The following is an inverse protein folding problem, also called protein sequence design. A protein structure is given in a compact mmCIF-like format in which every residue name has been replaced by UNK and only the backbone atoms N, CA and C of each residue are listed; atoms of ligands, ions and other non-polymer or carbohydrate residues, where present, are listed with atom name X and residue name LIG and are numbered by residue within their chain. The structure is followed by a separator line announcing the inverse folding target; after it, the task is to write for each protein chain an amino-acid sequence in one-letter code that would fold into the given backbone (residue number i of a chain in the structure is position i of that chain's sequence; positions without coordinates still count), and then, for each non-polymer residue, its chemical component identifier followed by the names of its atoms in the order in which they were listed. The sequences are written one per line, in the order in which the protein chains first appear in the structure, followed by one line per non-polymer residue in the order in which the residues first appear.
data_IF_103044368957
#
_entry.id   IF_103044368957
#
_cell.length_a   1.000
_cell.length_b   1.000
_cell.length_c   1.000
_cell.angle_alpha   90.00
_cell.angle_beta   90.00
_cell.angle_gamma   90.00
#
_symmetry.space_group_name_H-M   'P 1'
#
loop_
_entity.id
_entity.type
_entity.pdbx_description
1 polymer ?
#
# COMPACT_ATOMS: atom_id res chain seq x y z
N UNK A 1 -4.27 3.53 22.38
CA UNK A 1 -2.63 2.77 22.17
C UNK A 1 -1.04 4.33 22.08
N UNK A 2 -0.21 3.81 22.88
CA UNK A 2 0.97 5.05 22.50
C UNK A 2 1.19 5.36 21.49
N UNK A 3 1.87 6.08 21.04
CA UNK A 3 2.76 6.66 19.28
C UNK A 3 3.86 6.00 19.60
N UNK A 4 4.32 5.67 18.50
CA UNK A 4 5.95 5.01 18.71
C UNK A 4 7.16 6.03 18.44
N UNK A 5 8.25 6.20 18.54
CA UNK A 5 9.14 7.20 18.17
C UNK A 5 8.90 7.74 16.66
N UNK A 6 8.90 6.87 15.52
CA UNK A 6 9.05 7.54 14.06
C UNK A 6 7.00 8.60 13.91
N UNK A 7 6.28 7.74 14.92
CA UNK A 7 4.81 8.64 14.54
C UNK A 7 4.94 10.11 15.83
N UNK A 8 5.38 9.63 16.83
CA UNK A 8 5.61 11.06 17.11
C UNK A 8 6.55 12.45 16.31
N UNK A 9 7.56 11.72 15.51
CA UNK A 9 8.74 12.56 15.16
C UNK A 9 7.66 12.61 13.41
N UNK A 10 6.80 12.28 12.75
CA UNK A 10 5.70 12.53 12.08
C UNK A 10 4.69 13.25 12.76
N UNK A 11 4.21 13.25 13.83
CA UNK A 11 3.20 13.98 14.47
C UNK A 11 3.44 15.28 14.02
N UNK A 12 4.69 15.61 14.57
CA UNK A 12 5.07 17.00 14.36
C UNK A 12 5.37 18.02 13.45
N UNK A 13 4.94 17.03 12.10
CA UNK A 13 4.93 17.99 11.07
C UNK A 13 3.47 18.62 10.93
N UNK A 14 2.46 17.82 11.33
CA UNK A 14 1.25 18.66 10.99
C UNK A 14 1.25 19.77 11.63
N UNK A 15 2.17 20.30 12.37
CA UNK A 15 1.96 21.61 13.28
C UNK A 15 2.70 22.94 11.71
N UNK A 16 3.04 21.85 10.75
CA UNK A 16 3.44 23.05 9.57
C UNK A 16 2.11 23.47 8.65
N UNK A 17 2.18 24.31 8.10
CA UNK A 17 0.78 24.78 7.12
C UNK A 17 1.30 23.66 5.90
N UNK A 18 2.15 23.02 5.71
CA UNK A 18 2.35 21.81 4.09
C UNK A 18 1.49 20.87 4.31
N UNK A 19 1.58 20.43 5.88
CA UNK A 19 1.11 19.03 6.10
C UNK A 19 -0.40 18.98 7.29
N UNK A 20 -1.43 19.84 6.59
CA UNK A 20 -2.61 19.73 7.65
C UNK A 20 -3.87 19.01 7.76
N UNK A 21 -3.12 17.80 8.23
CA UNK A 21 -3.70 16.48 8.54
C UNK A 21 -3.53 16.04 9.62
N UNK A 22 -4.95 15.23 10.05
CA UNK A 22 -4.90 14.93 11.14
C UNK A 22 -4.38 13.81 11.57
N UNK A 23 -3.14 13.66 12.11
CA UNK A 23 -2.69 12.20 12.19
C UNK A 23 -3.22 11.69 12.74
N UNK A 24 -3.51 11.79 14.11
CA UNK A 24 -4.77 10.58 14.75
C UNK A 24 -5.68 10.05 14.04
N UNK A 25 -6.27 10.87 13.03
CA UNK A 25 -7.32 10.23 12.46
C UNK A 25 -6.92 8.89 11.19
N UNK A 26 -5.62 9.61 10.69
CA UNK A 26 -5.13 8.87 9.65
C UNK A 26 -4.54 7.36 10.16
N UNK A 27 -4.25 7.27 11.48
CA UNK A 27 -3.65 6.19 12.05
C UNK A 27 -4.79 5.49 12.26
N UNK A 28 -5.75 6.09 12.72
CA UNK A 28 -6.77 5.03 13.70
C UNK A 28 -8.09 4.48 12.15
N UNK A 29 -8.24 5.00 11.43
CA UNK A 29 -8.40 4.74 10.11
C UNK A 29 -7.76 3.33 9.58
N UNK A 30 -6.78 3.90 9.76
CA UNK A 30 -5.77 2.86 9.28
C UNK A 30 -5.53 1.58 9.85
N UNK A 31 -5.63 1.38 11.43
CA UNK A 31 -5.14 0.67 12.21
C UNK A 31 -6.92 -0.22 11.85
N UNK A 32 -7.89 0.34 11.77
CA UNK A 32 -9.18 -0.26 12.14
C UNK A 32 -9.32 -0.34 10.26
N UNK A 33 -9.44 -0.27 9.10
CA UNK A 33 -9.24 -0.79 8.21
C UNK A 33 -8.27 -2.33 8.02
N UNK A 34 -7.31 -2.19 8.66
CA UNK A 34 -6.56 -3.25 8.75
C UNK A 34 -7.06 -4.27 9.74
N UNK A 35 -7.87 -4.06 10.84
CA UNK A 35 -8.03 -4.76 12.01
C UNK A 35 -9.81 -5.38 11.01
N UNK A 36 -10.37 -4.48 10.48
CA UNK A 36 -11.66 -5.68 9.54
C UNK A 36 -11.28 -6.57 8.49
N UNK A 37 -10.29 -5.91 8.06
CA UNK A 37 -10.05 -6.67 6.92
C UNK A 37 -9.09 -7.96 6.96
N UNK A 38 -8.53 -7.88 8.12
CA UNK A 38 -8.15 -9.35 8.69
C UNK A 38 -9.19 -10.31 8.95
N UNK A 39 -10.69 -9.84 9.59
CA UNK A 39 -11.67 -10.36 10.46
C UNK A 39 -12.54 -10.55 9.05
N UNK A 40 -12.42 -10.51 8.13
CA UNK A 40 -13.37 -10.32 7.23
C UNK A 40 -13.18 -11.98 6.38
N UNK A 41 -12.22 -12.44 6.65
CA UNK A 41 -11.87 -13.89 6.48
C UNK A 41 -11.79 -13.94 4.81
N UNK A 42 -11.85 -13.61 3.62
CA UNK A 42 -11.87 -13.31 2.44
C UNK A 42 -11.17 -13.89 1.74
N UNK A 43 -9.49 -13.80 1.78
CA UNK A 43 -8.13 -13.87 1.11
C UNK A 43 -7.07 -13.95 2.82
N UNK A 44 -7.18 -15.49 2.61
CA UNK A 44 -6.18 -15.79 4.18
C UNK A 44 -4.94 -15.98 3.56
N UNK A 45 -4.60 -16.32 2.60
CA UNK A 45 -3.84 -16.86 1.70
C UNK A 45 -2.11 -16.13 1.95
N UNK A 46 -1.38 -15.98 2.68
CA UNK A 46 0.08 -15.24 2.75
C UNK A 46 -0.02 -14.02 3.44
N UNK A 47 1.10 -13.78 4.30
CA UNK A 47 1.22 -12.79 4.85
C UNK A 47 0.08 -11.90 5.87
N UNK A 48 0.22 -11.63 7.18
CA UNK A 48 -0.21 -11.04 8.34
C UNK A 48 -0.10 -9.62 7.80
N UNK A 49 -0.83 -8.95 7.04
CA UNK A 49 -0.79 -7.35 6.84
C UNK A 49 -2.04 -6.91 8.17
N UNK A 50 -1.98 -7.14 8.85
CA UNK A 50 -2.62 -6.64 9.83
C UNK A 50 -1.51 -5.47 10.58
N UNK A 51 -2.27 -4.25 11.63
CA UNK A 51 -1.37 -2.96 11.75
C UNK A 51 -0.48 -3.88 13.07
N UNK A 52 -0.84 -5.08 13.10
CA UNK A 52 1.01 -6.04 13.95
C UNK A 52 2.13 -5.37 12.92
N UNK A 53 1.59 -5.75 11.92
CA UNK A 53 2.96 -5.94 10.79
C UNK A 53 3.09 -4.01 10.53
N UNK A 54 2.07 -3.47 10.58
CA UNK A 54 2.32 -1.60 10.64
C UNK A 54 3.68 -1.55 11.39
N UNK A 55 3.33 -1.65 13.19
CA UNK A 55 4.09 -1.80 13.92
C UNK A 55 5.10 -2.28 14.01
N UNK A 56 5.63 -3.33 13.44
CA UNK A 56 7.01 -4.16 13.77
C UNK A 56 7.67 -3.24 12.62
N UNK A 57 7.15 -2.89 11.57
CA UNK A 57 8.05 -1.85 10.41
C UNK A 57 8.45 -0.62 11.18
N UNK A 58 7.69 0.38 11.64
CA UNK A 58 7.83 1.21 12.10
C UNK A 58 8.85 1.62 13.84
N UNK A 59 8.97 -0.19 14.08
CA UNK A 59 10.08 -0.30 14.99
C UNK A 59 11.33 -0.67 14.00
N UNK A 60 10.96 -1.30 13.19
CA UNK A 60 12.14 -1.63 12.16
C UNK A 60 12.85 -0.47 11.35
N UNK A 61 11.99 0.45 11.33
CA UNK A 61 12.86 1.85 10.90
C UNK A 61 13.56 2.80 12.13
N UNK A 62 13.41 2.70 13.18
CA UNK A 62 13.14 3.17 14.33
C UNK A 62 15.13 2.61 14.69
N UNK A 63 15.09 1.18 14.48
CA UNK A 63 16.52 0.38 14.42
C UNK A 63 17.67 0.42 13.41
N UNK A 64 16.91 0.71 12.12
CA UNK A 64 17.48 0.21 10.56
C UNK A 64 18.28 1.96 10.51
N UNK A 65 17.63 2.61 10.96
CA UNK A 65 17.70 4.11 10.23
C UNK A 65 18.83 4.77 11.84
N UNK A 66 20.27 4.90 11.51
CA UNK A 66 21.58 4.71 12.63
C UNK A 66 21.25 6.51 13.38
N UNK A 67 21.36 6.67 14.35
CA UNK A 67 21.17 7.71 15.32
C UNK A 67 21.63 8.94 14.77
N UNK A 68 22.79 9.19 14.01
CA UNK A 68 23.17 10.57 13.27
C UNK A 68 22.67 10.95 11.84
N UNK A 69 21.77 10.10 11.30
CA UNK A 69 20.72 10.30 10.46
C UNK A 69 19.51 10.44 10.92
N UNK A 70 19.03 9.90 12.02
CA UNK A 70 17.38 10.05 12.87
C UNK A 70 17.53 11.78 13.15
N UNK A 71 18.61 12.28 13.45
CA UNK A 71 19.36 13.51 13.70
C UNK A 71 18.95 14.41 12.82
N UNK A 72 19.18 14.34 11.52
CA UNK A 72 19.33 14.91 10.65
C UNK A 72 17.80 14.79 9.69
N UNK A 73 17.10 14.00 9.78
CA UNK A 73 15.74 14.40 9.14
C UNK A 73 15.00 14.76 9.79
N UNK A 74 13.94 15.61 8.96
CA UNK A 74 13.30 16.78 9.55
C UNK A 74 11.18 15.87 9.55
N UNK A 75 10.87 16.90 10.57
CA UNK A 75 9.44 16.16 10.76
C UNK A 75 8.97 15.74 9.68
N UNK A 76 9.03 16.62 8.30
CA UNK A 76 8.30 15.81 6.96
C UNK A 76 8.88 14.76 6.66
N UNK A 77 10.27 14.74 7.09
CA UNK A 77 11.09 13.28 6.33
C UNK A 77 10.10 12.10 7.18
N UNK A 78 10.10 12.37 8.38
CA UNK A 78 9.40 11.56 9.19
C UNK A 78 7.89 10.90 8.76
N UNK A 79 6.69 12.15 8.44
CA UNK A 79 6.00 11.99 8.13
C UNK A 79 5.84 11.38 6.86
N UNK A 80 6.46 11.49 5.64
CA UNK A 80 6.43 11.07 4.37
C UNK A 80 6.50 9.19 4.76
N UNK A 81 8.07 8.85 5.69
CA UNK A 81 8.34 7.54 5.84
C UNK A 81 6.96 7.01 6.85
N UNK A 82 6.59 7.56 8.11
CA UNK A 82 5.56 6.93 8.54
C UNK A 82 4.29 6.78 7.23
N UNK A 83 3.38 7.48 6.80
CA UNK A 83 2.25 7.88 5.72
C UNK A 83 2.82 6.74 4.74
N UNK A 84 4.21 6.53 4.47
CA UNK A 84 4.27 5.39 3.38
C UNK A 84 3.99 3.89 3.45
N UNK A 85 4.78 3.54 5.32
CA UNK A 85 4.26 2.43 6.06
C UNK A 85 3.44 2.10 6.42
N UNK A 86 2.37 3.21 6.66
CA UNK A 86 1.02 2.80 6.58
C UNK A 86 0.28 2.44 5.34
N UNK A 87 0.25 3.09 4.09
CA UNK A 87 -0.25 3.15 3.11
C UNK A 87 0.16 1.67 2.48
N UNK A 88 1.94 1.71 2.08
CA UNK A 88 2.11 0.60 1.44
C UNK A 88 1.52 -0.65 0.81
N UNK A 89 1.14 -1.31 1.58
CA UNK A 89 0.37 -2.21 1.39
C UNK A 89 -1.73 -2.46 1.43
N UNK A 90 -2.02 -1.22 1.40
CA UNK A 90 -3.81 -1.35 1.53
C UNK A 90 -4.34 -1.34 0.17
N UNK A 91 -3.27 -1.17 -0.78
CA UNK A 91 -3.23 -2.22 -2.05
C UNK A 91 -3.92 -3.24 -2.46
N UNK A 92 -3.46 -4.40 -1.16
CA UNK A 92 -4.05 -5.71 -0.87
C UNK A 92 -5.47 -5.39 -0.46
N UNK A 93 -6.18 -4.85 -0.15
CA UNK A 93 -7.56 -4.51 0.04
C UNK A 93 -8.48 -5.07 -0.46
N UNK A 94 -9.41 -5.66 -0.47
CA UNK A 94 -9.90 -6.15 -1.82
C UNK A 94 -11.65 -6.25 -0.94
N UNK A 95 -12.83 -6.33 -1.38
CA UNK A 95 -14.00 -6.12 -0.89
C UNK A 95 -14.41 -7.72 -2.03
N UNK A 96 -15.74 -7.99 -1.02
CA UNK A 96 -16.20 -9.03 -2.20
C UNK A 96 -16.87 -8.40 -3.41
N UNK A 97 -17.48 -7.42 -3.28
CA UNK A 97 -17.85 -6.82 -4.45
C UNK A 97 -16.85 -6.86 -5.82
N UNK A 98 -15.65 -6.21 -5.30
CA UNK A 98 -14.61 -5.91 -6.15
C UNK A 98 -14.16 -7.76 -6.69
N UNK A 99 -14.02 -8.56 -5.83
CA UNK A 99 -13.80 -10.24 -6.00
C UNK A 99 -14.96 -10.52 -7.29
N UNK A 100 -16.56 -10.59 -6.67
CA UNK A 100 -17.36 -11.30 -7.56
C UNK A 100 -17.54 -10.02 -8.92
N UNK A 101 -16.85 -8.52 -8.97
CA UNK A 101 -16.88 -7.89 -10.59
C UNK A 101 -15.24 -8.12 -10.84
N UNK A 102 -14.27 -8.64 -10.79
CA UNK A 102 -13.21 -9.03 -10.95
C UNK A 102 -13.32 -9.20 -12.80
N UNK A 103 -14.11 -10.17 -13.08
CA UNK A 103 -14.04 -10.37 -14.81
C UNK A 103 -14.39 -9.08 -15.57
N UNK A 104 -14.89 -7.53 -14.94
CA UNK A 104 -15.43 -6.51 -15.52
C UNK A 104 -14.25 -5.65 -15.71
N UNK A 105 -12.72 -6.03 -14.49
CA UNK A 105 -11.69 -5.42 -14.84
C UNK A 105 -10.49 -5.76 -16.02
N UNK A 106 -10.28 -4.57 -16.77
CA UNK A 106 -9.24 -5.50 -17.93
C UNK A 106 -7.87 -5.69 -17.43
N UNK A 107 -7.63 -4.83 -16.32
CA UNK A 107 -5.98 -4.93 -16.04
C UNK A 107 -5.99 -6.91 -15.40
N UNK A 108 -7.31 -7.38 -14.67
CA UNK A 108 -6.88 -8.55 -14.23
C UNK A 108 -6.73 -9.42 -15.68
N UNK A 109 -8.35 -9.52 -16.87
CA UNK A 109 -7.67 -10.47 -18.24
C UNK A 109 -6.29 -10.28 -18.78
N UNK A 110 -5.56 -9.18 -18.56
CA UNK A 110 -4.80 -8.72 -19.10
C UNK A 110 -3.44 -9.94 -18.24
N UNK A 111 -3.60 -9.98 -16.98
CA UNK A 111 -3.11 -10.70 -15.97
C UNK A 111 -3.14 -12.15 -16.19
N UNK A 112 -4.33 -12.42 -16.64
CA UNK A 112 -4.49 -14.15 -16.71
C UNK A 112 -3.94 -14.30 -18.44
N UNK A 113 -4.42 -13.63 -18.96
CA UNK A 113 -3.54 -13.91 -20.35
C UNK A 113 -1.74 -14.24 -20.62
N UNK A 114 -1.02 -13.04 -19.58
CA UNK A 114 0.00 -12.69 -19.53
C UNK A 114 0.46 -12.78 -17.91
N UNK A 115 0.57 -13.61 -17.53
CA UNK A 115 1.33 -13.96 -15.70
C UNK A 115 2.74 -14.01 -16.04
N UNK A 116 2.70 -12.66 -14.92
CA UNK A 116 4.00 -11.68 -14.37
C UNK A 116 5.13 -12.39 -13.97
N UNK A 117 5.11 -14.03 -13.94
CA UNK A 117 6.20 -14.73 -13.04
C UNK A 117 7.16 -15.46 -13.90
N UNK A 118 8.38 -15.49 -13.44
CA UNK A 118 9.35 -16.41 -13.94
C UNK A 118 9.11 -17.33 -14.38
N UNK A 119 9.38 -18.16 -15.40
CA UNK A 119 8.81 -19.53 -16.15
C UNK A 119 8.81 -20.27 -15.01
N UNK A 120 9.64 -20.71 -14.41
CA UNK A 120 9.60 -21.62 -12.94
C UNK A 120 8.40 -21.29 -12.13
N UNK A 121 8.48 -20.26 -11.50
CA UNK A 121 7.24 -20.16 -10.70
C UNK A 121 6.45 -19.84 -11.14
N UNK A 122 5.84 -19.66 -12.30
CA UNK A 122 5.18 -19.73 -13.31
C UNK A 122 4.42 -21.27 -13.30
N UNK A 123 4.83 -21.97 -13.69
CA UNK A 123 5.05 -23.38 -13.87
C UNK A 123 4.41 -23.81 -12.42
N UNK A 124 4.65 -23.90 -11.69
CA UNK A 124 4.61 -23.99 -9.92
C UNK A 124 3.29 -23.30 -9.70
N UNK A 125 2.95 -22.01 -10.01
CA UNK A 125 1.51 -21.64 -9.48
C UNK A 125 0.53 -22.28 -10.37
N UNK A 126 0.72 -22.56 -11.46
CA UNK A 126 -0.37 -23.35 -12.50
C UNK A 126 -0.51 -24.73 -12.14
N UNK A 127 0.53 -25.39 -11.46
CA UNK A 127 0.69 -26.61 -10.77
C UNK A 127 -0.05 -26.54 -9.60
N UNK A 128 -0.01 -25.71 -8.88
CA UNK A 128 -0.80 -25.43 -7.60
C UNK A 128 -2.72 -25.33 -7.59
N UNK A 129 -2.47 -24.00 -8.71
CA UNK A 129 -3.72 -23.76 -9.13
C UNK A 129 -4.58 -25.12 -9.75
N UNK A 130 -3.69 -25.96 -10.25
CA UNK A 130 -4.63 -27.11 -10.67
C UNK A 130 -4.83 -28.61 -9.40
N UNK A 131 -4.22 -28.05 -8.61
CA UNK A 131 -4.38 -29.29 -7.19
C UNK A 131 -5.82 -28.77 -6.65
N UNK A 132 -6.15 -27.17 -6.68
CA UNK A 132 -6.82 -26.80 -5.76
C UNK A 132 -8.45 -26.91 -6.13
N UNK A 133 -9.08 -27.03 -5.13
CA UNK A 133 -10.86 -26.69 -5.34
C UNK A 133 -11.00 -25.30 -6.37
N UNK A 134 -11.78 -25.56 -7.54
CA UNK A 134 -11.87 -24.22 -8.72
C UNK A 134 -12.19 -23.22 -7.93
N UNK A 135 -12.88 -23.04 -6.77
CA UNK A 135 -13.56 -22.04 -5.78
C UNK A 135 -12.15 -21.25 -5.26
N UNK A 136 -11.52 -22.17 -4.78
CA UNK A 136 -9.94 -21.84 -3.87
C UNK A 136 -9.36 -21.66 -4.94
N UNK A 137 -8.88 -22.40 -6.32
CA UNK A 137 -8.00 -21.61 -7.22
C UNK A 137 -8.35 -20.20 -7.86
N UNK A 138 -9.55 -20.00 -7.98
CA UNK A 138 -9.48 -18.95 -8.10
C UNK A 138 -9.67 -17.81 -7.64
N UNK A 139 -10.06 -17.54 -6.14
CA UNK A 139 -9.58 -17.11 -5.30
C UNK A 139 -7.94 -16.86 -5.55
N UNK A 140 -7.01 -17.72 -4.90
CA UNK A 140 -5.82 -17.65 -4.89
C UNK A 140 -5.13 -16.55 -6.22
N UNK A 141 -5.90 -16.82 -7.77
CA UNK A 141 -5.56 -16.51 -8.71
C UNK A 141 -5.46 -14.79 -8.31
N UNK A 142 -7.15 -14.45 -8.00
CA UNK A 142 -7.27 -13.17 -7.87
C UNK A 142 -6.43 -12.10 -6.85
N UNK A 143 -6.05 -12.71 -5.78
CA UNK A 143 -4.97 -12.51 -4.65
C UNK A 143 -3.39 -12.44 -5.63
N UNK A 144 -3.36 -13.28 -6.16
CA UNK A 144 -1.83 -13.06 -7.11
C UNK A 144 -1.98 -11.60 -8.08
N UNK A 145 -2.97 -11.84 -9.32
CA UNK A 145 -3.25 -10.24 -9.15
C UNK A 145 -3.20 -8.77 -8.62
N UNK A 146 -4.11 -9.09 -7.20
CA UNK A 146 -3.97 -8.00 -6.51
C UNK A 146 -2.54 -8.01 -6.05
N UNK A 147 -1.63 -8.80 -5.50
CA UNK A 147 -0.31 -8.91 -5.24
C UNK A 147 0.91 -8.15 -6.34
N UNK A 148 -0.02 -8.60 -7.15
CA UNK A 148 1.09 -7.98 -8.74
C UNK A 148 0.95 -6.49 -8.61
N UNK A 149 -0.54 -6.04 -8.22
CA UNK A 149 -0.76 -4.66 -9.19
C UNK A 149 -0.96 -3.76 -7.23
N UNK A 150 -0.66 -4.52 -6.10
CA UNK A 150 -1.22 -3.19 -5.27
C UNK A 150 -0.46 -1.92 -4.94
N UNK A 151 0.97 -1.85 -5.33
CA UNK A 151 1.61 -0.67 -5.40
C UNK A 151 0.92 0.46 -6.46
N UNK A 152 0.72 -0.02 -7.40
CA UNK A 152 -0.03 0.33 -8.59
C UNK A 152 -1.40 0.76 -7.99
N UNK A 153 -1.99 0.34 -7.40
CA UNK A 153 -3.56 0.31 -6.76
C UNK A 153 -3.26 1.55 -5.42
N UNK A 154 -2.63 1.26 -5.12
CA UNK A 154 -2.13 2.53 -3.55
C UNK A 154 -2.08 3.85 -4.58
N UNK A 155 -0.90 4.09 -5.29
CA UNK A 155 -0.40 4.64 -6.40
C UNK A 155 -1.41 5.71 -6.83
N UNK A 156 -2.53 5.15 -7.22
CA UNK A 156 -3.37 5.14 -8.74
C UNK A 156 -4.67 5.92 -7.11
N UNK A 157 -4.74 5.57 -6.08
CA UNK A 157 -6.04 6.08 -5.02
C UNK A 157 -5.02 7.15 -3.96
N UNK A 158 -3.62 7.14 -3.91
CA UNK A 158 -3.20 8.72 -3.44
C UNK A 158 -2.84 9.95 -4.55
N UNK A 159 -2.83 9.37 -5.48
CA UNK A 159 -3.07 10.52 -6.63
C UNK A 159 -4.28 10.94 -7.03
N UNK A 160 -5.25 9.99 -6.81
CA UNK A 160 -6.63 10.41 -7.36
C UNK A 160 -6.73 10.39 -9.16
N UNK A 161 -6.12 9.83 -9.68
CA UNK A 161 -6.22 9.64 -11.02
C UNK A 161 -7.02 8.29 -11.60
N UNK A 162 -7.51 8.57 -12.78
CA UNK A 162 -8.46 7.86 -13.01
C UNK A 162 -7.92 6.66 -14.45
N UNK A 163 -5.78 6.72 -13.66
CA UNK A 163 -5.33 5.61 -14.93
C UNK A 163 -5.33 4.12 -14.32
N UNK A 164 -6.43 3.57 -13.26
CA UNK A 164 -6.34 2.14 -12.80
C UNK A 164 -8.27 2.70 -12.69
N UNK A 165 -8.69 2.04 -13.19
CA UNK A 165 -10.08 1.88 -13.04
C UNK A 165 -10.94 0.99 -12.18
N UNK A 166 -9.97 1.00 -11.52
CA UNK A 166 -10.42 0.03 -9.72
C UNK A 166 -11.74 0.42 -9.20
N UNK A 167 -12.53 1.31 -10.01
CA UNK A 167 -13.89 2.13 -9.56
C UNK A 167 -14.69 1.43 -8.63
N UNK A 168 -14.29 0.18 -8.44
CA UNK A 168 -15.54 -1.09 -7.43
C UNK A 168 -14.66 -0.66 -5.84
N UNK A 169 -13.35 -0.41 -5.41
CA UNK A 169 -12.73 -0.38 -4.42
C UNK A 169 -13.19 1.41 -3.35
N UNK A 170 -13.69 0.34 -2.32
CA UNK A 170 -13.91 1.67 -1.06
C UNK A 170 -12.99 2.17 -0.58
N UNK A 171 -11.52 1.21 -0.87
CA UNK A 171 -10.36 2.09 -0.24
C UNK A 171 -9.69 3.04 -1.04
N UNK A 172 -10.32 3.43 -2.24
CA UNK A 172 -9.60 4.90 -2.89
C UNK A 172 -10.53 5.79 -1.97
N UNK A 173 -11.49 5.73 -1.89
CA UNK A 173 -12.26 6.87 -0.78
C UNK A 173 -11.78 7.12 0.04
N UNK A 174 -11.91 5.72 0.86
CA UNK A 174 -11.39 6.33 2.28
C UNK A 174 -10.09 6.54 2.33
N UNK A 175 -9.12 6.20 1.29
CA UNK A 175 -7.37 7.09 1.57
C UNK A 175 -7.72 8.63 0.66
N UNK A 176 -8.27 8.55 0.12
CA UNK A 176 -8.38 10.09 -0.38
C UNK A 176 -8.90 11.28 0.64
N UNK A 177 -9.93 10.61 1.25
CA UNK A 177 -10.59 11.25 2.52
C UNK A 177 -9.08 11.77 3.68
N UNK A 178 -8.03 10.77 3.33
CA UNK A 178 -7.42 10.67 4.72
C UNK A 178 -6.38 11.94 3.79
N UNK A 179 -5.71 11.32 2.48
CA UNK A 179 -4.61 12.29 1.98
C UNK A 179 -4.92 13.56 1.68
N UNK A 180 -6.79 13.88 1.17
CA UNK A 180 -7.09 15.32 0.44
C UNK A 180 -6.40 16.86 1.22
N UNK A 181 -6.07 16.78 2.39
CA UNK A 181 -5.59 18.14 2.95
C UNK A 181 -4.35 18.15 2.31
N UNK A 182 -3.31 17.23 1.52
CA UNK A 182 -1.81 17.35 1.35
C UNK A 182 -2.08 17.99 0.20
N UNK A 183 -0.96 18.83 -0.27
CA UNK A 183 -0.94 19.16 -1.11
C UNK A 183 -0.67 18.53 -2.64
N UNK A 184 -1.39 18.50 -3.79
CA UNK A 184 -1.09 17.33 -5.03
C UNK A 184 0.72 17.10 -5.01
N UNK A 185 1.48 17.86 -4.75
CA UNK A 185 2.67 17.06 -5.31
C UNK A 185 2.74 16.53 -3.77
N UNK A 186 2.50 16.53 -2.77
CA UNK A 186 3.11 15.96 -1.78
C UNK A 186 2.50 14.65 -1.57
N UNK A 187 1.26 14.29 -2.37
CA UNK A 187 0.48 13.33 -2.39
C UNK A 187 0.90 12.38 -3.52
N UNK A 188 1.22 13.04 -4.41
CA UNK A 188 1.98 12.51 -5.63
C UNK A 188 3.76 11.62 -5.35
N UNK A 189 4.39 12.45 -4.62
CA UNK A 189 5.49 11.63 -4.13
C UNK A 189 5.14 10.66 -2.90
N UNK A 190 4.56 10.86 -2.64
CA UNK A 190 3.92 9.79 -1.01
C UNK A 190 3.23 8.71 -2.00
N UNK A 191 2.89 8.86 -3.02
CA UNK A 191 2.18 7.48 -3.95
C UNK A 191 3.77 6.80 -4.73
N UNK A 192 4.35 7.74 -4.87
CA UNK A 192 5.76 6.88 -5.57
C UNK A 192 6.34 6.20 -4.54
N UNK A 193 6.66 6.87 -3.06
CA UNK A 193 7.39 6.01 -1.93
C UNK A 193 6.13 5.10 -1.75
N UNK A 194 4.99 4.89 -1.47
CA UNK A 194 3.92 3.69 -1.56
C UNK A 194 4.43 2.88 -2.66
N UNK A 195 4.61 3.44 -3.95
CA UNK A 195 4.45 2.19 -5.09
C UNK A 195 5.96 1.57 -4.93
N UNK A 196 6.89 2.12 -4.40
CA UNK A 196 8.05 1.96 -4.75
C UNK A 196 9.24 0.54 -4.28
N UNK A 197 7.90 -0.44 -3.06
CA UNK A 197 8.48 -1.30 -2.78
C UNK A 197 8.61 -2.54 -3.34
N UNK A 198 7.53 -2.03 -4.49
CA UNK A 198 7.15 -3.30 -5.44
C UNK A 198 7.67 -2.92 -7.04
N UNK A 199 8.83 -1.79 -7.33
CA UNK A 199 9.16 -1.44 -8.51
C UNK A 199 10.72 -2.26 -8.09
N UNK A 200 11.32 -2.19 -9.14
CA UNK A 200 12.78 -2.78 -9.43
C UNK A 200 14.03 -1.50 -9.70
N UNK A 201 14.85 -1.78 -9.12
CA UNK A 201 16.31 -0.57 -9.28
C UNK A 201 15.87 0.53 -8.11
N UNK A 202 15.25 -0.04 -6.72
CA UNK A 202 15.31 0.95 -5.99
C UNK A 202 17.08 2.01 -5.70
N UNK A 203 17.85 1.50 -5.97
CA UNK A 203 19.27 2.09 -6.67
C UNK A 203 19.09 3.36 -7.87
N UNK A 204 18.08 3.37 -8.52
CA UNK A 204 17.68 4.29 -10.05
C UNK A 204 16.82 5.38 -9.52
N UNK A 205 17.85 6.52 -9.12
CA UNK A 205 17.15 7.66 -8.82
C UNK A 205 16.37 8.16 -9.89
N UNK A 206 16.42 7.64 -11.03
CA UNK A 206 15.76 8.09 -12.69
C UNK A 206 14.59 7.66 -12.63
N UNK A 207 13.94 6.18 -11.44
CA UNK A 207 12.59 5.98 -11.95
C UNK A 207 12.37 6.60 -10.93
N UNK A 208 12.89 7.44 -9.68
CA UNK A 208 12.45 8.02 -8.32
C UNK A 208 12.31 9.40 -8.71
N UNK A 209 12.09 10.29 -9.23
CA UNK A 209 12.37 11.36 -9.55
C UNK A 209 11.26 12.06 -8.80
N UNK A 210 11.60 12.44 -7.38
CA UNK A 210 11.06 13.21 -6.51
C UNK A 210 11.06 14.83 -7.20
N UNK A 211 9.67 15.67 -6.56
CA UNK A 211 10.05 17.05 -7.05
C UNK A 211 10.72 18.07 -6.21
N UNK A 212 12.02 18.46 -5.75
CA UNK A 212 12.61 19.34 -4.71
C UNK A 212 12.38 20.76 -5.65
N UNK A 213 11.58 21.39 -4.26
CA UNK A 213 11.27 22.73 -4.83
C UNK A 213 12.13 23.62 -4.60
#
# INVERSE_FOLDING_TARGET
MQLSFAEKKAEEATKLPAFPVNFHKVRSHVETVLTEWKTSGFFQEYTDHSFIHVRDMLQTVEWLIPPETQSEMTSADWFMLVLAIYFHDMGLIITRAEFEGRYKDPDFKTFLDNPILAAEKHAQFLAKLASLPADVAERLRYEEYVRFSHGKRVRAWLEGGSAFEDTLSPMRDILEELVRPLDPTIRRDLALLCESHTLNGIENTTIYKTSQP
#
